data_IF_862703041299
#
_entry.id   IF_862703041299
#
_cell.length_a   1.000
_cell.length_b   1.000
_cell.length_c   1.000
_cell.angle_alpha   90.00
_cell.angle_beta   90.00
_cell.angle_gamma   90.00
#
_symmetry.space_group_name_H-M   'P 1'
#
loop_
_entity.id
_entity.type
_entity.pdbx_description
1 polymer ?
#
# COMPACT_ATOMS: atom_id res chain seq x y z
N UNK A 1 72.02 37.74 4.09
CA UNK A 1 71.31 36.43 4.36
C UNK A 1 70.82 35.62 3.03
N UNK A 2 71.27 34.50 2.84
CA UNK A 2 70.87 32.88 1.84
C UNK A 2 71.65 32.13 2.00
N UNK A 3 71.13 30.95 2.87
CA UNK A 3 71.40 29.43 2.73
C UNK A 3 70.26 28.52 2.02
N UNK A 4 70.77 28.17 0.82
CA UNK A 4 69.96 27.33 -0.02
C UNK A 4 70.33 26.77 -0.97
N UNK A 5 71.40 25.72 -0.56
CA UNK A 5 72.27 24.40 -0.75
C UNK A 5 72.48 23.62 0.18
N UNK A 6 72.20 22.12 0.08
CA UNK A 6 72.01 21.12 -0.82
C UNK A 6 72.10 19.92 -0.22
N UNK A 7 71.33 19.09 -0.54
CA UNK A 7 71.57 17.64 -0.50
C UNK A 7 72.21 16.86 0.76
N UNK A 8 71.10 16.18 1.13
CA UNK A 8 72.10 14.83 1.31
C UNK A 8 70.72 13.87 2.30
N UNK A 9 70.18 12.88 1.62
CA UNK A 9 70.26 11.45 0.63
C UNK A 9 70.50 10.38 2.34
N UNK A 10 69.30 9.95 2.61
CA UNK A 10 69.22 8.07 2.76
C UNK A 10 69.09 7.93 4.49
N UNK A 11 68.44 7.01 4.57
CA UNK A 11 68.13 5.87 5.22
C UNK A 11 67.88 6.03 6.84
N UNK A 12 67.03 6.59 7.66
CA UNK A 12 66.24 5.42 8.14
C UNK A 12 64.97 4.63 7.43
N UNK A 13 65.12 3.70 6.60
CA UNK A 13 64.00 2.82 6.27
C UNK A 13 64.82 1.59 7.73
N UNK A 14 64.08 1.66 8.79
CA UNK A 14 64.31 0.57 9.62
C UNK A 14 62.98 0.74 11.02
N UNK A 15 61.69 0.05 10.82
CA UNK A 15 60.12 -0.25 11.83
C UNK A 15 59.53 0.58 11.16
N UNK A 16 58.56 -0.36 11.12
CA UNK A 16 57.94 -1.42 10.97
C UNK A 16 56.56 -1.86 10.40
N UNK A 17 56.22 -2.74 9.71
CA UNK A 17 54.91 -2.55 8.99
C UNK A 17 53.81 -2.97 10.20
N UNK A 18 53.05 -2.57 10.42
CA UNK A 18 51.66 -3.14 11.19
C UNK A 18 51.10 -1.98 11.53
N UNK A 19 49.84 -1.30 11.43
CA UNK A 19 48.41 -2.13 11.50
C UNK A 19 47.51 -1.13 10.35
N UNK A 20 47.52 -0.90 9.46
CA UNK A 20 46.28 -0.63 8.32
C UNK A 20 45.39 -1.70 8.33
N UNK A 21 44.66 -2.32 9.45
CA UNK A 21 43.80 -2.86 9.86
C UNK A 21 42.09 -2.06 9.51
N UNK A 22 41.48 -2.24 8.27
CA UNK A 22 40.51 -1.77 7.82
C UNK A 22 39.40 -1.84 8.97
N UNK A 23 39.04 -0.74 9.41
CA UNK A 23 38.16 -0.39 10.83
C UNK A 23 36.86 -1.52 10.12
N UNK A 24 36.43 -2.03 11.02
CA UNK A 24 35.69 -3.18 10.75
C UNK A 24 34.18 -2.76 10.61
N UNK A 25 33.72 -3.27 9.98
CA UNK A 25 32.35 -2.96 8.72
C UNK A 25 31.18 -2.37 10.13
N UNK A 26 30.81 -0.88 10.01
CA UNK A 26 29.39 -0.93 11.03
C UNK A 26 28.85 -2.14 11.07
N UNK A 27 28.64 -2.79 12.14
CA UNK A 27 27.44 -3.42 12.24
C UNK A 27 26.27 -3.35 12.06
N UNK A 28 25.16 -4.44 11.21
CA UNK A 28 24.28 -4.00 10.85
C UNK A 28 23.11 -3.48 11.77
N UNK A 29 22.04 -2.52 11.00
CA UNK A 29 21.29 -2.14 12.44
C UNK A 29 20.45 -3.45 12.49
N UNK A 30 19.84 -2.92 14.19
CA UNK A 30 19.86 -4.06 15.05
C UNK A 30 18.11 -4.02 13.88
N UNK A 31 17.64 -5.87 13.88
CA UNK A 31 16.35 -5.79 13.38
C UNK A 31 15.47 -5.35 14.02
N UNK A 32 14.50 -4.13 12.70
CA UNK A 32 13.23 -3.60 13.07
C UNK A 32 12.77 -4.59 13.88
N UNK A 33 11.70 -4.41 15.38
CA UNK A 33 10.82 -5.00 16.07
C UNK A 33 9.68 -5.51 14.84
N UNK A 34 9.48 -7.01 14.93
CA UNK A 34 8.66 -7.63 13.89
C UNK A 34 7.15 -7.38 14.76
N UNK A 35 6.39 -6.39 13.54
CA UNK A 35 4.89 -5.89 14.85
C UNK A 35 4.33 -7.09 13.55
N UNK A 36 3.94 -8.04 14.75
CA UNK A 36 2.69 -9.40 14.01
C UNK A 36 1.86 -8.65 13.43
N UNK A 37 1.00 -8.51 12.64
CA UNK A 37 0.09 -7.99 11.56
C UNK A 37 -1.15 -7.87 12.24
N UNK A 38 -1.59 -7.10 12.72
CA UNK A 38 -2.64 -7.08 13.60
C UNK A 38 -3.91 -7.32 12.28
N UNK A 39 -5.00 -8.55 13.44
CA UNK A 39 -5.40 -8.98 12.65
C UNK A 39 -6.84 -8.30 11.88
N UNK A 40 -6.64 -8.30 10.33
CA UNK A 40 -6.72 -6.94 9.76
C UNK A 40 -8.83 -6.58 10.56
N UNK A 41 -9.42 -7.79 11.02
CA UNK A 41 -10.67 -7.63 11.32
C UNK A 41 -11.09 -8.26 10.03
N UNK A 42 -10.64 -8.25 8.42
CA UNK A 42 -10.78 -9.37 7.52
C UNK A 42 -11.32 -11.05 7.97
N UNK A 43 -12.61 -11.50 7.17
CA UNK A 43 -12.27 -12.65 6.86
C UNK A 43 -11.40 -13.47 5.76
N UNK A 44 -11.25 -14.70 6.02
CA UNK A 44 -10.64 -15.21 4.93
C UNK A 44 -11.07 -15.23 2.72
N UNK A 45 -9.71 -14.92 2.53
CA UNK A 45 -9.95 -14.50 1.02
C UNK A 45 -11.14 -15.42 0.19
N UNK A 46 -11.76 -14.78 -0.58
CA UNK A 46 -13.36 -15.55 -1.04
C UNK A 46 -13.16 -15.06 -2.42
N UNK A 47 -14.36 -15.63 -3.12
CA UNK A 47 -14.92 -15.02 -4.60
C UNK A 47 -16.13 -13.96 -4.21
N UNK A 48 -16.18 -13.11 -4.52
CA UNK A 48 -17.56 -12.26 -4.69
C UNK A 48 -18.28 -12.51 -5.83
N UNK A 49 -19.41 -12.63 -6.15
CA UNK A 49 -20.19 -12.16 -7.42
C UNK A 49 -21.63 -11.46 -7.36
N UNK A 50 -21.49 -10.12 -8.18
CA UNK A 50 -22.33 -9.37 -7.85
C UNK A 50 -22.33 -8.31 -8.88
N UNK A 51 -22.99 -7.05 -8.53
CA UNK A 51 -23.26 -5.85 -9.24
C UNK A 51 -22.88 -4.94 -8.90
N UNK A 52 -21.43 -4.46 -9.41
CA UNK A 52 -20.61 -3.43 -9.14
C UNK A 52 -21.19 -1.95 -9.30
N UNK A 53 -21.14 -1.52 -8.35
CA UNK A 53 -21.74 0.41 -9.07
C UNK A 53 -20.23 0.76 -8.65
N UNK A 54 -20.18 2.10 -9.59
CA UNK A 54 -18.75 2.70 -9.49
C UNK A 54 -19.52 4.21 -9.61
N UNK A 55 -19.10 5.24 -8.55
CA UNK A 55 -19.48 6.77 -8.94
C UNK A 55 -18.44 7.38 -7.56
N UNK A 56 -18.10 8.66 -8.03
CA UNK A 56 -17.30 9.35 -6.90
C UNK A 56 -17.23 9.36 -5.94
N UNK A 57 -18.49 9.27 -5.29
CA UNK A 57 -18.56 9.07 -3.93
C UNK A 57 -19.47 7.74 -3.44
N UNK A 58 -19.39 6.54 -4.49
CA UNK A 58 -20.00 5.26 -4.33
C UNK A 58 -19.22 4.19 -4.66
N UNK A 59 -18.80 3.09 -4.45
CA UNK A 59 -18.24 1.94 -4.77
C UNK A 59 -18.77 0.94 -3.75
N UNK A 60 -19.51 -0.28 -4.78
CA UNK A 60 -20.27 -1.11 -4.05
C UNK A 60 -20.51 -2.13 -5.09
N UNK A 61 -20.69 -2.99 -4.01
CA UNK A 61 -20.87 -4.83 -4.85
C UNK A 61 -22.35 -5.16 -3.96
N UNK A 62 -23.09 -5.30 -3.85
CA UNK A 62 -24.49 -6.13 -3.43
C UNK A 62 -24.90 -5.68 -2.03
N UNK A 63 -24.31 -4.07 -1.97
CA UNK A 63 -24.60 -3.24 -0.56
C UNK A 63 -23.61 -3.46 0.38
N UNK A 64 -22.47 -4.00 -0.43
CA UNK A 64 -21.10 -4.25 0.54
C UNK A 64 -20.32 -2.59 -0.08
N UNK A 65 -19.57 -2.03 0.82
CA UNK A 65 -18.37 -1.17 0.18
C UNK A 65 -17.46 -1.72 -0.27
N UNK A 66 -16.85 -1.23 -1.23
CA UNK A 66 -15.44 -1.90 -1.58
C UNK A 66 -14.60 -0.66 -1.49
N UNK A 67 -12.96 -1.84 -0.88
CA UNK A 67 -12.06 -1.17 -0.79
C UNK A 67 -11.09 -1.43 -1.90
N UNK A 68 -10.76 -1.28 -3.31
CA UNK A 68 -9.85 -1.47 -3.91
C UNK A 68 -8.40 -1.86 -4.08
N UNK A 69 -7.87 -2.82 -3.66
CA UNK A 69 -5.95 -3.08 -3.23
C UNK A 69 -5.45 -3.80 -4.30
N UNK A 70 -4.42 -4.00 -4.27
CA UNK A 70 -3.54 -4.22 -5.40
C UNK A 70 -3.66 -4.62 -6.84
N UNK A 71 -4.09 -5.54 -7.16
CA UNK A 71 -4.59 -5.46 -8.97
C UNK A 71 -5.63 -5.09 -9.26
N UNK A 72 -6.44 -5.19 -8.37
CA UNK A 72 -7.94 -4.55 -8.53
C UNK A 72 -8.27 -3.31 -9.12
N UNK A 73 -7.23 -2.46 -8.35
CA UNK A 73 -7.03 -0.71 -8.57
C UNK A 73 -6.53 -0.81 -10.28
N UNK A 74 -5.80 -1.61 -10.98
CA UNK A 74 -5.59 -1.44 -12.34
C UNK A 74 -7.25 -2.11 -13.21
N UNK A 75 -7.58 -3.70 -12.91
CA UNK A 75 -8.79 -3.80 -13.13
C UNK A 75 -9.83 -2.94 -13.14
N UNK A 76 -9.95 -2.04 -12.18
CA UNK A 76 -10.93 -1.26 -11.89
C UNK A 76 -11.06 0.57 -13.27
N UNK A 77 -9.34 0.56 -13.31
CA UNK A 77 -9.45 1.88 -14.17
C UNK A 77 -9.53 1.15 -15.77
N UNK A 78 -9.16 -0.10 -16.46
CA UNK A 78 -9.86 -0.57 -17.40
C UNK A 78 -11.42 -0.74 -17.34
N UNK A 79 -11.71 -0.73 -16.46
CA UNK A 79 -13.38 -1.12 -16.26
C UNK A 79 -14.31 -0.25 -16.50
N UNK A 80 -13.76 1.16 -15.72
CA UNK A 80 -14.24 2.68 -15.64
C UNK A 80 -13.38 3.29 -15.65
N UNK A 81 -12.94 4.27 -16.90
CA UNK A 81 -11.75 5.16 -16.79
C UNK A 81 -12.49 6.18 -16.17
N UNK A 82 -11.45 6.79 -15.69
CA UNK A 82 -11.11 8.25 -15.03
C UNK A 82 -12.13 9.05 -14.97
N UNK A 83 -13.02 9.67 -15.98
CA UNK A 83 -14.23 10.53 -16.30
C UNK A 83 -15.36 10.09 -15.46
N UNK A 84 -15.78 8.48 -15.41
CA UNK A 84 -16.13 7.54 -14.48
C UNK A 84 -16.58 7.80 -13.69
N UNK A 85 -15.46 8.06 -12.94
CA UNK A 85 -15.02 7.66 -11.67
C UNK A 85 -15.44 8.78 -10.75
N UNK A 86 -14.98 9.94 -11.47
CA UNK A 86 -14.96 11.64 -10.94
C UNK A 86 -16.65 12.02 -10.95
N UNK A 87 -17.74 11.05 -11.34
CA UNK A 87 -19.19 11.41 -11.58
C UNK A 87 -19.57 11.68 -10.69
N UNK A 88 -20.68 12.24 -9.98
CA UNK A 88 -21.22 12.28 -8.94
C UNK A 88 -22.73 11.49 -8.93
N UNK A 89 -23.18 11.27 -10.32
CA UNK A 89 -23.89 10.07 -10.41
C UNK A 89 -23.03 8.73 -10.82
N UNK A 90 -23.59 7.70 -10.30
CA UNK A 90 -23.13 6.17 -10.40
C UNK A 90 -23.36 5.89 -11.72
N UNK A 91 -22.61 6.73 -12.98
CA UNK A 91 -23.11 6.03 -14.32
C UNK A 91 -22.52 4.83 -14.96
N UNK A 92 -21.70 4.01 -13.88
CA UNK A 92 -21.02 2.50 -14.27
C UNK A 92 -21.75 1.81 -13.20
N UNK A 93 -22.27 0.43 -13.76
CA UNK A 93 -22.47 -0.46 -13.17
C UNK A 93 -22.45 -1.54 -13.98
N UNK A 94 -21.99 -3.06 -13.34
CA UNK A 94 -21.43 -4.78 -14.11
C UNK A 94 -21.57 -5.43 -13.05
N UNK A 95 -21.90 -6.69 -13.82
CA UNK A 95 -21.80 -7.74 -13.55
C UNK A 95 -20.51 -8.39 -13.37
N UNK A 96 -19.77 -8.32 -11.99
CA UNK A 96 -18.20 -8.51 -11.48
C UNK A 96 -18.62 -9.90 -10.60
N UNK A 97 -16.85 -10.52 -11.04
CA UNK A 97 -16.41 -11.43 -10.27
C UNK A 97 -15.44 -10.91 -9.43
N UNK A 98 -15.08 -10.99 -8.05
CA UNK A 98 -13.79 -10.64 -7.54
C UNK A 98 -13.23 -11.29 -6.52
N UNK A 99 -12.09 -11.33 -6.73
CA UNK A 99 -11.70 -12.09 -5.37
C UNK A 99 -11.20 -11.30 -4.11
N UNK A 100 -11.54 -11.25 -2.99
CA UNK A 100 -11.40 -10.42 -2.33
C UNK A 100 -11.29 -11.06 -0.19
N UNK A 101 -11.36 -10.06 0.48
CA UNK A 101 -11.80 -10.59 1.53
C UNK A 101 -12.68 -9.24 2.84
N UNK A 102 -13.62 -10.49 3.13
CA UNK A 102 -14.88 -9.67 3.64
C UNK A 102 -15.24 -9.28 5.13
N UNK A 103 -15.07 -8.32 5.98
CA UNK A 103 -15.65 -7.48 6.89
C UNK A 103 -16.69 -7.29 7.25
N UNK A 104 -17.71 -7.24 8.11
CA UNK A 104 -19.09 -7.07 8.90
C UNK A 104 -18.15 -5.85 9.12
N UNK A 105 -19.46 -4.58 8.95
CA UNK A 105 -19.35 -3.48 10.01
C UNK A 105 -20.49 -3.19 10.76
N UNK A 106 -20.04 -3.13 11.92
CA UNK A 106 -20.85 -2.43 12.80
C UNK A 106 -21.69 -1.46 12.68
N UNK A 107 -22.64 -1.52 12.38
CA UNK A 107 -23.46 -0.09 12.09
C UNK A 107 -23.36 0.99 13.39
N UNK A 108 -22.17 1.59 13.44
CA UNK A 108 -22.14 2.77 14.80
C UNK A 108 -23.26 3.54 15.06
N UNK A 109 -24.58 3.38 15.31
CA UNK A 109 -25.41 4.40 15.72
C UNK A 109 -24.81 4.95 17.18
N UNK A 110 -24.59 6.47 16.60
CA UNK A 110 -23.78 6.97 17.79
C UNK A 110 -22.83 7.75 18.51
N UNK A 111 -21.21 7.03 17.57
CA UNK A 111 -20.17 7.68 17.85
C UNK A 111 -19.79 8.59 16.67
N UNK A 112 -19.56 10.15 17.04
CA UNK A 112 -18.89 11.01 15.70
C UNK A 112 -17.55 9.85 15.10
N UNK A 113 -17.94 10.78 13.41
CA UNK A 113 -16.91 10.02 12.77
C UNK A 113 -15.43 10.55 13.37
N UNK A 114 -14.36 9.37 13.20
CA UNK A 114 -13.35 9.84 13.06
C UNK A 114 -12.15 10.64 11.71
N UNK A 115 -12.16 11.66 12.21
CA UNK A 115 -11.45 12.61 11.04
C UNK A 115 -10.35 12.49 9.67
N UNK A 116 -10.44 10.85 9.33
CA UNK A 116 -9.97 10.21 8.26
C UNK A 116 -10.78 9.57 7.56
N UNK A 117 -11.68 9.39 6.59
CA UNK A 117 -11.92 8.43 5.76
C UNK A 117 -13.63 8.72 5.70
N UNK A 118 -13.72 9.14 4.25
CA UNK A 118 -15.41 9.00 3.59
C UNK A 118 -16.81 8.65 4.95
N UNK A 119 -16.75 9.85 5.18
CA UNK A 119 -18.40 9.98 6.21
C UNK A 119 -19.78 8.90 5.98
N UNK A 120 -19.52 8.13 4.66
CA UNK A 120 -20.76 7.62 4.65
C UNK A 120 -20.49 5.89 4.26
N UNK A 121 -19.46 5.28 5.22
CA UNK A 121 -19.30 3.85 5.70
C UNK A 121 -20.22 3.42 6.28
N UNK A 122 -20.71 4.35 7.41
CA UNK A 122 -21.76 3.50 8.29
C UNK A 122 -23.05 3.35 7.50
N UNK A 123 -23.44 3.43 6.61
CA UNK A 123 -24.99 3.21 5.60
C UNK A 123 -24.38 1.61 5.15
N UNK A 124 -23.33 0.63 5.08
CA UNK A 124 -23.10 -0.22 4.21
C UNK A 124 -22.52 -1.25 5.66
N UNK A 125 -23.12 -2.63 5.39
CA UNK A 125 -23.31 -3.50 6.83
C UNK A 125 -21.82 -4.32 6.79
N UNK A 126 -21.05 -4.32 5.52
CA UNK A 126 -19.74 -4.73 5.07
C UNK A 126 -18.59 -4.01 4.32
N UNK A 127 -17.99 -4.33 4.53
CA UNK A 127 -16.79 -3.81 3.78
C UNK A 127 -15.49 -4.97 3.15
N UNK A 128 -15.83 -4.74 1.73
CA UNK A 128 -14.99 -6.12 1.08
C UNK A 128 -13.43 -5.40 0.63
N UNK A 129 -12.39 -5.74 0.90
CA UNK A 129 -11.14 -5.30 0.30
C UNK A 129 -10.90 -5.91 -0.75
N UNK A 130 -10.93 -5.75 -2.03
CA UNK A 130 -10.97 -6.32 -3.10
C UNK A 130 -9.68 -6.17 -3.76
N UNK A 131 -8.93 -7.60 -4.15
CA UNK A 131 -7.85 -7.99 -4.52
C UNK A 131 -7.45 -7.85 -6.14
N UNK A 132 -8.47 -8.56 -6.48
CA UNK A 132 -8.46 -8.67 -8.04
C UNK A 132 -9.92 -9.19 -8.35
N UNK A 133 -10.16 -8.25 -9.45
CA UNK A 133 -11.31 -8.50 -10.66
C UNK A 133 -10.54 -9.74 -11.92
N UNK A 134 -11.47 -10.73 -11.35
CA UNK A 134 -11.53 -12.12 -12.39
C UNK A 134 -12.11 -12.33 -13.93
N UNK A 135 -13.37 -11.78 -13.52
CA UNK A 135 -14.55 -11.17 -14.43
C UNK A 135 -15.09 -10.02 -14.41
N UNK A 136 -15.69 -9.35 -15.49
CA UNK A 136 -16.81 -8.40 -15.20
C UNK A 136 -17.04 -7.97 -16.81
N UNK A 137 -18.84 -7.65 -16.60
CA UNK A 137 -19.65 -7.17 -17.64
C UNK A 137 -20.47 -6.46 -17.89
N UNK A 138 -20.29 -5.35 -18.49
CA UNK A 138 -20.90 -3.90 -18.54
C UNK A 138 -22.21 -3.73 -18.63
N UNK A 139 -23.38 -3.89 -17.84
CA UNK A 139 -24.85 -3.64 -17.74
C UNK A 139 -25.03 -2.05 -19.07
N UNK A 140 -26.30 -2.43 -19.19
CA UNK A 140 -26.67 -1.69 -20.11
C UNK A 140 -27.54 -0.65 -19.81
#
# INVERSE_FOLDING_TARGET
MNPRFARLVLCVLAALPAACAPAPPPAPPPPLPYVEPRPSGFGPERTFTGTLVLGFERQSLDHCWLDFTGTAVADLTRLAPSPALDSQTAPYSAEVTLVGRERHMIVAQGYPPPPVGFGHLSQYPCLIEARQIIAARLLP
#
